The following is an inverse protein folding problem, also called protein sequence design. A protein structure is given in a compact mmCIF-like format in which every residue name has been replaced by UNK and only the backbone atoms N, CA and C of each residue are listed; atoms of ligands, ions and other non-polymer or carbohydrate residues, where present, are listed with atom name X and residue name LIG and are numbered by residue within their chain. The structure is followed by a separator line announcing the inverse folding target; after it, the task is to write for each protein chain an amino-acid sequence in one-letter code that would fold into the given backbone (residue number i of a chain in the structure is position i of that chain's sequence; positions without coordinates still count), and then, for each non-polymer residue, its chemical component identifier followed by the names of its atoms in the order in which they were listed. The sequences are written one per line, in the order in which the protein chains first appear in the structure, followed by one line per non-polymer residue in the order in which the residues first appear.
data_IF_443144808816
#
_entry.id   IF_443144808816
#
_cell.length_a   1.000
_cell.length_b   1.000
_cell.length_c   1.000
_cell.angle_alpha   90.00
_cell.angle_beta   90.00
_cell.angle_gamma   90.00
#
_symmetry.space_group_name_H-M   'P 1'
#
loop_
_entity.id
_entity.type
_entity.pdbx_description
1 polymer ?
#
# COMPACT_ATOMS: atom_id res chain seq x y z
N UNK A 1 -0.18 7.68 -31.13
CA UNK A 1 -1.21 7.74 -30.32
C UNK A 1 -0.44 7.53 -28.55
N UNK A 2 -0.65 8.45 -27.48
CA UNK A 2 0.61 8.05 -26.80
C UNK A 2 -0.88 6.88 -26.01
N UNK A 3 -0.17 5.71 -25.60
CA UNK A 3 -0.57 5.08 -24.58
C UNK A 3 -0.83 5.29 -23.45
N UNK A 4 -1.45 5.71 -22.98
CA UNK A 4 -2.06 6.25 -21.64
C UNK A 4 -2.17 5.41 -21.10
N UNK A 5 -1.77 4.74 -19.39
CA UNK A 5 -2.01 4.52 -18.11
C UNK A 5 -4.01 4.10 -17.95
N UNK A 6 -3.89 2.70 -18.36
CA UNK A 6 -4.99 2.16 -18.20
C UNK A 6 -5.60 1.52 -16.96
N UNK A 7 -4.92 1.82 -16.49
CA UNK A 7 -4.23 0.49 -14.97
C UNK A 7 -3.76 1.07 -13.80
N UNK A 8 -3.90 1.30 -12.46
CA UNK A 8 -2.87 1.79 -11.34
C UNK A 8 -3.17 0.66 -9.99
N UNK A 9 -2.32 0.45 -9.81
CA UNK A 9 -2.35 -0.83 -8.37
C UNK A 9 -1.98 -0.16 -7.28
N UNK A 10 -2.44 0.36 -6.05
CA UNK A 10 -1.80 0.67 -4.93
C UNK A 10 -1.34 -0.56 -3.82
N UNK A 11 -0.42 -0.84 -3.98
CA UNK A 11 -0.24 -1.81 -3.18
C UNK A 11 -0.11 -1.08 -1.43
N UNK A 12 -0.69 -2.15 -0.46
CA UNK A 12 -1.30 -1.07 0.98
C UNK A 12 -0.90 -2.10 1.74
N UNK A 13 -0.16 -2.08 3.25
CA UNK A 13 -0.68 -3.00 4.09
C UNK A 13 -2.10 -3.46 4.61
N UNK A 14 -2.57 -4.45 5.02
CA UNK A 14 -4.00 -4.97 5.36
C UNK A 14 -4.03 -4.74 6.12
N UNK A 15 -3.36 -3.64 7.36
CA UNK A 15 -3.72 -2.74 8.76
C UNK A 15 -4.49 -1.99 8.07
N UNK A 16 -6.28 -1.79 9.20
CA UNK A 16 -7.02 -1.40 8.78
C UNK A 16 -6.77 0.47 8.83
N UNK A 17 -6.07 1.32 9.19
CA UNK A 17 -5.77 2.48 8.98
C UNK A 17 -4.96 2.25 7.56
N UNK A 18 -4.17 1.35 7.08
CA UNK A 18 -3.63 2.16 6.20
C UNK A 18 -4.41 1.34 4.35
N UNK A 19 -5.20 0.15 5.21
CA UNK A 19 -6.37 0.28 3.80
C UNK A 19 -7.16 1.22 3.46
N UNK A 20 -7.49 2.31 4.99
CA UNK A 20 -8.37 3.31 4.65
C UNK A 20 -7.64 4.36 3.98
N UNK A 21 -6.40 4.59 4.41
CA UNK A 21 -5.41 5.56 3.70
C UNK A 21 -5.11 4.78 1.96
N UNK A 22 -5.51 4.12 1.93
CA UNK A 22 -5.19 3.11 0.60
C UNK A 22 -6.41 3.69 -0.54
N UNK A 23 -8.05 3.43 0.06
CA UNK A 23 -9.20 3.58 -0.28
C UNK A 23 -9.11 5.04 -0.68
N UNK A 24 -9.11 6.17 0.18
CA UNK A 24 -9.11 7.77 0.35
C UNK A 24 -8.69 7.87 -0.86
N UNK A 25 -6.90 7.44 -1.26
CA UNK A 25 -6.42 7.96 -2.14
C UNK A 25 -7.05 7.40 -3.43
N UNK A 26 -7.30 6.30 -3.34
CA UNK A 26 -8.19 5.36 -4.54
C UNK A 26 -9.40 6.17 -5.22
N UNK A 27 -10.28 6.86 -4.52
CA UNK A 27 -11.49 7.43 -4.63
C UNK A 27 -11.37 8.98 -5.04
N UNK A 28 -9.93 9.18 -4.77
CA UNK A 28 -9.36 10.40 -5.09
C UNK A 28 -8.85 10.36 -6.67
N UNK A 29 -8.51 9.23 -6.84
CA UNK A 29 -7.79 9.30 -8.54
C UNK A 29 -8.90 8.42 -9.20
N UNK A 30 -9.43 7.52 -8.64
CA UNK A 30 -10.98 7.64 -9.63
C UNK A 30 -11.59 8.91 -9.75
N UNK A 31 -12.20 9.56 -9.28
CA UNK A 31 -12.59 11.00 -9.22
C UNK A 31 -11.81 11.91 -10.48
N UNK A 32 -10.16 12.14 -9.72
CA UNK A 32 -9.53 12.76 -11.23
C UNK A 32 -9.16 12.23 -12.72
N UNK A 33 -9.25 10.82 -12.67
CA UNK A 33 -9.20 9.77 -13.63
C UNK A 33 -10.06 8.82 -14.15
N UNK A 34 -11.57 8.88 -14.46
CA UNK A 34 -12.18 8.32 -14.53
C UNK A 34 -11.71 6.66 -15.47
N UNK A 35 -11.58 7.03 -16.83
CA UNK A 35 -10.38 6.28 -17.14
C UNK A 35 -9.35 5.44 -16.59
N UNK A 36 -8.55 5.68 -15.88
CA UNK A 36 -8.16 4.63 -15.15
C UNK A 36 -8.51 3.69 -14.14
N UNK A 37 -8.71 2.12 -13.92
CA UNK A 37 -8.81 1.18 -13.29
C UNK A 37 -8.10 1.01 -12.13
N UNK A 38 -8.28 1.76 -10.85
CA UNK A 38 -7.13 2.36 -9.62
C UNK A 38 -7.95 1.12 -8.96
N UNK A 39 -7.14 0.03 -8.16
CA UNK A 39 -7.01 -1.32 -7.92
C UNK A 39 -6.08 -1.07 -6.25
N UNK A 40 -6.89 -1.38 -5.36
CA UNK A 40 -6.15 -1.66 -3.99
C UNK A 40 -5.25 -3.23 -3.93
N UNK A 41 -4.02 -3.64 -3.75
CA UNK A 41 -3.14 -4.63 -3.26
C UNK A 41 -3.17 -5.04 -2.07
N UNK A 42 -3.85 -5.18 -1.00
CA UNK A 42 -3.64 -5.97 0.33
C UNK A 42 -2.48 -6.86 0.39
N UNK A 43 -0.93 -6.07 1.37
CA UNK A 43 0.25 -7.05 1.42
C UNK A 43 0.53 -6.75 3.05
N UNK A 44 0.36 -7.67 3.28
CA UNK A 44 1.15 -8.49 5.01
C UNK A 44 2.29 -8.37 5.34
N UNK A 45 3.14 -7.74 6.20
CA UNK A 45 4.33 -7.40 6.06
C UNK A 45 4.85 -8.20 7.51
N UNK A 46 6.28 -8.12 7.60
CA UNK A 46 6.40 -9.36 8.60
C UNK A 46 6.70 -8.43 10.06
N UNK A 47 6.57 -7.40 9.80
CA UNK A 47 6.42 -6.24 10.63
C UNK A 47 4.67 -6.29 11.60
N UNK A 48 3.49 -6.91 10.51
CA UNK A 48 2.25 -7.06 10.98
C UNK A 48 2.52 -8.55 12.00
N UNK A 49 3.28 -9.19 11.92
CA UNK A 49 3.28 -10.34 12.32
C UNK A 49 3.89 -10.11 13.93
N UNK A 50 4.59 -9.00 13.84
CA UNK A 50 5.73 -8.94 14.98
C UNK A 50 5.03 -7.83 16.11
N UNK A 51 3.42 -8.10 16.80
CA UNK A 51 3.34 -7.50 17.97
C UNK A 51 3.70 -7.51 19.40
N UNK A 52 4.56 -8.13 19.85
CA UNK A 52 4.88 -8.76 21.20
C UNK A 52 6.24 -8.26 21.14
N UNK A 53 7.02 -7.22 20.62
CA UNK A 53 8.60 -6.81 20.62
C UNK A 53 8.61 -6.00 20.48
N UNK A 54 8.91 -4.63 21.36
CA UNK A 54 9.29 -3.40 21.20
C UNK A 54 10.05 -2.96 19.91
N UNK A 55 9.68 -1.86 19.54
CA UNK A 55 10.50 -1.97 17.80
C UNK A 55 11.74 -0.97 18.28
N UNK A 56 12.37 -0.87 19.25
CA UNK A 56 13.55 -0.58 19.79
C UNK A 56 14.53 -2.08 19.50
N UNK A 57 13.49 -3.11 20.23
CA UNK A 57 15.01 -4.72 19.98
C UNK A 57 15.09 -4.84 18.59
N UNK A 58 13.85 -4.54 17.75
CA UNK A 58 13.96 -5.33 16.20
C UNK A 58 14.89 -4.15 15.05
N UNK A 59 15.08 -3.19 15.59
CA UNK A 59 17.07 -2.62 15.28
C UNK A 59 16.82 -3.04 13.72
N UNK A 60 15.84 -1.92 12.32
CA UNK A 60 15.99 -1.91 11.05
C UNK A 60 15.68 -0.82 10.65
N UNK A 61 15.97 -0.17 9.59
CA UNK A 61 15.29 0.43 8.32
C UNK A 61 14.38 -0.29 7.72
N UNK A 62 13.26 -0.47 7.88
CA UNK A 62 12.36 -0.54 6.75
C UNK A 62 11.45 -1.52 7.34
N UNK A 63 10.66 -1.68 8.46
CA UNK A 63 10.88 -2.75 8.85
C UNK A 63 8.96 -3.25 8.44
N UNK A 64 8.43 -2.14 7.94
CA UNK A 64 7.07 -2.27 7.06
C UNK A 64 7.00 -1.51 5.90
N UNK A 65 8.56 -1.63 5.21
CA UNK A 65 8.05 -0.89 3.61
C UNK A 65 8.72 -1.69 2.64
N UNK A 66 10.09 -2.82 3.53
CA UNK A 66 10.43 -3.72 2.63
C UNK A 66 9.80 -4.76 2.07
N UNK A 67 9.09 -4.99 2.24
CA UNK A 67 8.19 -6.08 1.83
C UNK A 67 6.97 -4.81 0.11
N UNK A 68 6.63 -3.82 0.73
CA UNK A 68 5.89 -2.96 -0.19
C UNK A 68 6.96 -2.19 -1.59
N UNK A 69 8.59 -2.56 -0.98
CA UNK A 69 9.24 -1.65 -2.23
C UNK A 69 9.30 -2.74 -3.35
N UNK A 70 9.41 -4.31 -3.21
CA UNK A 70 9.60 -5.34 -3.80
C UNK A 70 8.03 -5.67 -4.96
N UNK A 71 7.23 -4.88 -4.20
CA UNK A 71 5.75 -5.07 -5.23
C UNK A 71 5.54 -4.18 -6.54
#
# INVERSE_FOLDING_TARGET
MKTGITKLTIASRESALAMWQAEHIQGRLRALYPQIDVNILGMTTTGDQILDSPLAKIGGKGLFVKELEQA
#
